data_IF_037155148199
#
_entry.id   IF_037155148199
#
_cell.length_a   1.000
_cell.length_b   1.000
_cell.length_c   1.000
_cell.angle_alpha   90.00
_cell.angle_beta   90.00
_cell.angle_gamma   90.00
#
_symmetry.space_group_name_H-M   'P 1'
#
loop_
_entity.id
_entity.type
_entity.pdbx_description
1 polymer ?
#
# COMPACT_ATOMS: atom_id res chain seq x y z
N UNK A 1 -9.64 -21.56 -6.91
CA UNK A 1 -9.66 -20.01 -7.19
C UNK A 1 -8.69 -19.18 -6.01
N UNK A 2 -7.92 -17.97 -6.35
CA UNK A 2 -7.26 -17.17 -5.28
C UNK A 2 -7.81 -16.02 -5.43
N UNK A 3 -8.45 -15.53 -3.79
CA UNK A 3 -8.59 -13.81 -3.61
C UNK A 3 -8.32 -12.92 -3.05
N UNK A 4 -8.46 -11.95 -2.93
CA UNK A 4 -7.44 -10.76 -2.34
C UNK A 4 -8.75 -10.21 -1.46
N UNK A 5 -8.72 -9.88 -0.67
CA UNK A 5 -9.84 -8.93 0.53
C UNK A 5 -8.92 -8.19 0.94
N UNK A 6 -9.25 -6.98 1.37
CA UNK A 6 -8.41 -5.98 2.53
C UNK A 6 -9.44 -4.60 2.48
N UNK A 7 -8.70 -3.52 3.34
CA UNK A 7 -9.54 -2.12 3.18
C UNK A 7 -9.37 -1.92 1.54
N UNK A 8 -10.88 -1.09 1.15
CA UNK A 8 -10.71 0.00 0.13
C UNK A 8 -10.07 1.25 0.08
N UNK A 9 -10.31 2.22 1.43
CA UNK A 9 -9.63 3.22 1.59
C UNK A 9 -8.81 3.33 2.80
N UNK A 10 -7.34 3.66 2.89
CA UNK A 10 -6.76 4.47 3.63
C UNK A 10 -6.66 5.80 4.57
N UNK A 11 -7.66 5.83 5.61
CA UNK A 11 -7.27 7.32 5.66
C UNK A 11 -6.53 7.82 6.81
N UNK A 12 -5.99 8.90 6.45
CA UNK A 12 -4.61 9.98 7.47
C UNK A 12 -5.42 10.79 8.15
N UNK A 13 -6.93 11.01 8.06
CA UNK A 13 -7.49 12.20 8.81
C UNK A 13 -6.72 13.32 8.76
N UNK A 14 -7.14 14.30 9.66
CA UNK A 14 -6.67 15.74 8.96
C UNK A 14 -5.32 15.57 10.15
N UNK A 15 -4.67 16.31 9.56
CA UNK A 15 -2.76 16.38 9.67
C UNK A 15 -2.59 17.81 9.84
N UNK A 16 -1.57 18.33 10.93
CA UNK A 16 -1.14 19.38 10.72
C UNK A 16 -0.20 19.12 10.03
N UNK A 17 -0.01 20.29 8.66
CA UNK A 17 1.18 20.62 7.94
C UNK A 17 2.64 19.89 8.44
N UNK A 18 2.87 20.24 9.51
CA UNK A 18 4.27 20.35 10.07
C UNK A 18 4.22 19.08 10.59
N UNK A 19 3.34 18.17 11.06
CA UNK A 19 3.09 16.86 11.22
C UNK A 19 2.86 15.89 10.62
N UNK A 20 3.28 15.94 8.84
CA UNK A 20 2.76 14.99 8.29
C UNK A 20 3.49 14.17 7.88
N UNK A 21 4.71 14.73 7.58
CA UNK A 21 6.25 13.80 7.19
C UNK A 21 6.59 12.68 8.19
N UNK A 22 6.75 11.36 7.78
CA UNK A 22 6.85 10.64 8.85
C UNK A 22 5.55 9.87 9.30
N UNK A 23 4.48 10.28 8.80
CA UNK A 23 3.19 9.60 9.12
C UNK A 23 2.87 8.01 8.33
N UNK A 24 2.60 7.00 8.93
CA UNK A 24 2.93 6.10 8.63
C UNK A 24 1.15 5.41 8.93
N UNK A 25 0.39 4.91 7.94
CA UNK A 25 -0.81 3.91 7.98
C UNK A 25 0.01 2.33 7.66
N UNK A 26 -0.89 1.16 8.44
CA UNK A 26 -0.82 -0.34 8.18
C UNK A 26 -1.90 -0.67 7.28
N UNK A 27 -2.31 -0.87 6.08
CA UNK A 27 -3.59 -1.74 5.83
C UNK A 27 -2.87 -3.58 5.61
N UNK A 28 -3.67 -4.44 6.21
CA UNK A 28 -3.85 -5.55 6.44
C UNK A 28 -4.43 -6.13 4.95
N UNK A 29 -3.98 -6.82 4.07
CA UNK A 29 -4.78 -7.90 2.58
C UNK A 29 -4.98 -9.05 3.51
N UNK A 30 -5.88 -10.05 2.60
CA UNK A 30 -5.75 -11.42 3.08
C UNK A 30 -6.23 -12.07 1.91
N UNK A 31 -5.00 -12.91 1.53
CA UNK A 31 -5.10 -13.75 0.28
C UNK A 31 -5.51 -14.99 1.15
N UNK A 32 -6.97 -15.63 0.25
CA UNK A 32 -7.53 -16.50 0.00
C UNK A 32 -6.98 -17.59 -1.06
N UNK A 33 -6.91 -18.87 -0.83
CA UNK A 33 -6.85 -19.79 -2.12
C UNK A 33 -7.11 -21.13 -1.64
N UNK A 34 -8.50 -21.52 -2.74
CA UNK A 34 -9.14 -23.09 -2.52
C UNK A 34 -8.18 -24.34 -2.43
N UNK A 35 -7.27 -23.71 -2.93
CA UNK A 35 -5.69 -24.91 -3.00
C UNK A 35 -4.40 -24.66 -2.54
N UNK A 36 -3.48 -25.42 -2.10
CA UNK A 36 -2.24 -24.33 -2.12
C UNK A 36 -1.79 -23.64 -3.32
N UNK A 37 -1.19 -22.61 -3.33
CA UNK A 37 -0.81 -21.75 -4.38
C UNK A 37 0.33 -20.77 -4.49
N UNK A 38 1.31 -20.66 -5.16
CA UNK A 38 2.05 -19.34 -4.93
C UNK A 38 1.59 -18.21 -5.53
N UNK A 39 1.39 -17.06 -4.84
CA UNK A 39 0.84 -15.98 -5.36
C UNK A 39 1.84 -14.96 -4.77
N UNK A 40 1.55 -13.55 -6.28
CA UNK A 40 2.31 -12.13 -6.19
C UNK A 40 1.39 -11.11 -5.79
N UNK A 41 1.40 -10.68 -4.48
CA UNK A 41 0.34 -9.71 -4.74
C UNK A 41 1.99 -8.17 -5.04
N UNK A 42 1.00 -7.69 -5.97
CA UNK A 42 1.79 -6.24 -5.94
C UNK A 42 0.58 -5.16 -5.90
N UNK A 43 1.68 -4.19 -5.43
CA UNK A 43 0.61 -2.78 -4.98
C UNK A 43 1.55 -1.87 -5.61
N UNK A 44 0.85 -0.73 -6.50
CA UNK A 44 1.17 0.69 -7.71
C UNK A 44 0.16 0.99 -7.65
N UNK A 45 0.92 2.33 -7.69
CA UNK A 45 0.03 3.55 -7.53
C UNK A 45 -0.74 3.78 -9.41
N UNK A 46 -1.33 4.70 -9.77
CA UNK A 46 -1.73 4.37 -11.33
C UNK A 46 -0.70 5.01 -12.17
N UNK A 47 0.41 5.55 -11.77
CA UNK A 47 1.68 5.75 -12.51
C UNK A 47 2.28 4.43 -12.53
N UNK A 48 2.37 3.41 -11.83
CA UNK A 48 2.94 2.00 -12.04
C UNK A 48 4.04 2.07 -11.00
N UNK A 49 4.29 2.93 -9.98
CA UNK A 49 5.27 3.46 -9.37
C UNK A 49 4.90 3.30 -7.93
N UNK A 50 5.72 2.70 -6.85
CA UNK A 50 5.22 2.59 -5.34
C UNK A 50 5.54 3.37 -4.92
N UNK A 51 5.53 4.90 -5.23
CA UNK A 51 5.78 5.93 -4.68
C UNK A 51 4.92 7.33 -5.83
N UNK A 52 4.31 8.56 -5.21
CA UNK A 52 3.37 9.13 -6.25
C UNK A 52 3.76 10.61 -5.56
N UNK A 53 3.80 11.63 -6.06
CA UNK A 53 3.71 12.83 -5.86
C UNK A 53 2.58 13.70 -6.21
N UNK A 54 1.65 14.14 -4.50
CA UNK A 54 0.52 14.49 -5.04
C UNK A 54 0.24 15.47 -5.09
N UNK A 55 1.35 16.43 -4.20
CA UNK A 55 0.86 18.24 -4.13
C UNK A 55 2.97 18.45 -3.96
N UNK A 56 2.95 19.90 -3.80
CA UNK A 56 4.47 20.61 -4.10
C UNK A 56 4.76 19.68 -2.42
N UNK A 57 5.62 18.99 -2.81
CA UNK A 57 6.38 18.84 -1.75
C UNK A 57 6.19 17.51 -0.55
N UNK A 58 5.16 16.80 -1.27
CA UNK A 58 4.16 15.41 -0.65
C UNK A 58 3.94 14.38 -1.21
N UNK A 59 4.88 13.31 -0.31
CA UNK A 59 5.23 12.12 -1.54
C UNK A 59 4.03 10.94 -0.63
N UNK A 60 3.57 10.50 -0.99
CA UNK A 60 3.10 8.94 -0.51
C UNK A 60 3.92 7.93 -0.83
N UNK A 61 4.53 6.91 -0.15
CA UNK A 61 5.16 5.80 -0.59
C UNK A 61 4.91 4.46 0.12
N UNK A 62 4.71 3.63 -0.80
CA UNK A 62 3.93 2.27 -0.54
C UNK A 62 5.47 1.19 -0.51
N UNK A 63 5.27 0.87 0.72
CA UNK A 63 6.06 -0.46 1.46
C UNK A 63 4.92 -1.82 2.02
N UNK A 64 5.36 -2.45 1.00
CA UNK A 64 4.90 -3.94 1.29
C UNK A 64 5.83 -5.36 2.45
N UNK A 65 5.14 -5.81 3.07
CA UNK A 65 5.64 -6.16 3.92
C UNK A 65 6.48 -5.17 4.99
N UNK A 66 7.73 -5.70 5.06
CA UNK A 66 9.37 -4.88 5.74
C UNK A 66 9.95 -4.31 4.58
N UNK A 67 9.37 -4.42 3.56
CA UNK A 67 10.03 -3.46 2.25
C UNK A 67 9.96 -2.27 1.75
N UNK A 68 11.00 -1.80 1.69
CA UNK A 68 10.39 0.37 1.28
C UNK A 68 11.00 0.07 0.16
N UNK A 69 10.25 0.37 -0.60
CA UNK A 69 10.03 0.96 -2.88
C UNK A 69 9.73 -0.73 -3.64
N UNK A 70 9.44 -1.68 -2.53
CA UNK A 70 9.25 -2.82 -3.16
C UNK A 70 7.61 -2.84 -3.76
N UNK A 71 7.20 -2.64 -4.84
CA UNK A 71 5.78 -3.39 -5.79
C UNK A 71 5.17 -4.12 -5.48
N UNK A 72 6.18 -5.68 -5.13
CA UNK A 72 4.94 -6.46 -4.82
C UNK A 72 5.79 -7.47 -4.18
N UNK A 73 5.21 -8.59 -3.27
CA UNK A 73 5.84 -9.55 -2.67
C UNK A 73 5.07 -11.10 -2.95
N UNK A 74 5.57 -11.90 -2.88
CA UNK A 74 5.37 -13.63 -3.24
C UNK A 74 5.18 -14.15 -1.91
N UNK A 75 4.27 -14.46 -2.02
CA UNK A 75 3.22 -15.19 -0.51
C UNK A 75 2.94 -16.63 -0.84
N UNK A 76 3.11 -18.01 -0.04
CA UNK A 76 2.83 -18.74 -0.68
C UNK A 76 1.43 -19.90 0.50
N UNK A 77 0.65 -19.60 -0.04
CA UNK A 77 -0.67 -19.71 0.69
C UNK A 77 -0.55 -21.58 0.79
N UNK A 78 0.00 -22.22 1.97
CA UNK A 78 -0.45 -23.37 2.39
C UNK A 78 -1.41 -24.18 2.62
N UNK A 79 -2.87 -23.93 3.40
CA UNK A 79 -3.95 -23.53 3.84
C UNK A 79 -4.86 -22.27 4.01
N UNK A 80 -6.21 -22.13 3.59
CA UNK A 80 -7.09 -21.05 3.75
C UNK A 80 -6.13 -19.87 2.82
N UNK A 81 -5.42 -19.23 4.33
CA UNK A 81 -5.52 -17.70 3.98
C UNK A 81 -3.86 -17.50 4.26
N UNK A 82 -3.13 -16.37 3.89
CA UNK A 82 -2.04 -15.33 3.81
C UNK A 82 -2.16 -14.18 3.93
N UNK A 83 -2.01 -13.39 5.16
CA UNK A 83 -1.49 -11.67 5.27
C UNK A 83 -0.31 -11.13 4.20
N UNK A 84 -1.11 -10.07 3.70
CA UNK A 84 0.06 -9.41 3.28
C UNK A 84 -0.07 -8.25 3.65
N UNK A 85 0.70 -7.32 4.65
CA UNK A 85 0.90 -6.05 5.35
C UNK A 85 1.47 -5.19 4.48
N UNK A 86 0.51 -3.74 4.18
CA UNK A 86 0.77 -2.99 3.50
C UNK A 86 0.90 -1.47 4.44
N UNK A 87 2.35 -1.05 4.16
CA UNK A 87 2.41 0.20 5.08
C UNK A 87 2.25 1.58 3.64
N UNK A 88 1.81 2.34 4.12
CA UNK A 88 1.83 3.74 3.26
C UNK A 88 2.58 4.70 4.33
N UNK A 89 3.62 5.48 3.50
CA UNK A 89 3.88 6.50 4.14
C UNK A 89 3.61 7.98 3.60
N UNK A 90 3.72 8.80 4.26
CA UNK A 90 3.60 10.52 3.81
C UNK A 90 5.02 10.54 4.26
N UNK A 91 5.27 11.12 2.49
CA UNK A 91 6.99 12.18 3.17
C UNK A 91 6.68 13.59 2.73
N UNK A 92 6.92 14.40 3.60
CA UNK A 92 7.47 16.25 2.76
C UNK A 92 8.21 16.48 3.38
N UNK A 93 9.18 17.58 2.22
CA UNK A 93 10.10 18.30 2.36
C UNK A 93 10.26 19.38 3.19
N UNK A 94 8.83 19.57 3.77
CA UNK A 94 9.12 20.56 4.81
C UNK A 94 7.45 20.87 5.49
N UNK A 95 6.68 21.61 5.50
CA UNK A 95 5.35 21.81 6.18
C UNK A 95 4.36 21.70 4.96
N UNK A 96 4.06 20.46 4.62
CA UNK A 96 3.04 20.05 4.00
C UNK A 96 1.66 21.14 3.49
N UNK A 97 1.76 21.52 2.48
CA UNK A 97 0.45 22.47 1.67
C UNK A 97 -0.53 22.10 2.33
N UNK A 98 -1.73 23.18 2.75
CA UNK A 98 -2.42 22.82 3.27
C UNK A 98 -3.66 22.33 2.11
N UNK A 99 -4.42 21.70 1.79
CA UNK A 99 -5.44 21.19 1.47
C UNK A 99 -6.09 19.76 1.94
N UNK A 100 -7.17 19.27 0.76
CA UNK A 100 -7.33 17.78 0.87
C UNK A 100 -6.47 17.18 -0.42
N UNK A 101 -6.10 16.14 -0.08
CA UNK A 101 -5.51 15.06 -0.88
C UNK A 101 -6.15 13.87 -1.25
N UNK A 102 -5.88 13.03 -2.51
CA UNK A 102 -6.34 12.04 -2.32
C UNK A 102 -4.85 10.96 -3.62
N UNK A 103 -4.96 9.80 -3.50
CA UNK A 103 -3.99 8.96 -4.11
C UNK A 103 -5.04 7.75 -4.28
N UNK A 104 -4.96 6.97 -5.51
CA UNK A 104 -5.61 5.60 -5.91
C UNK A 104 -4.11 5.07 -6.25
N UNK A 105 -4.19 3.63 -6.10
CA UNK A 105 -3.37 2.56 -5.66
C UNK A 105 -4.49 1.18 -6.43
N UNK A 106 -3.51 0.50 -7.32
CA UNK A 106 -3.86 -0.94 -7.95
C UNK A 106 -3.34 -1.97 -6.99
N UNK A 107 -4.61 -2.87 -6.75
CA UNK A 107 -3.46 -4.08 -5.93
C UNK A 107 -4.08 -5.33 -7.13
N UNK A 108 -3.18 -5.61 -7.29
CA UNK A 108 -3.11 -7.18 -8.51
C UNK A 108 -2.36 -8.79 -7.79
N UNK A 109 -3.28 -9.17 -7.48
CA UNK A 109 -3.02 -10.40 -7.43
C UNK A 109 -2.39 -11.53 -8.70
N UNK A 110 -1.56 -11.80 -8.70
CA UNK A 110 -1.09 -12.87 -9.49
C UNK A 110 -0.78 -14.13 -8.82
N UNK A 111 -1.23 -15.44 -9.40
CA UNK A 111 -1.37 -16.86 -9.13
C UNK A 111 -0.17 -17.30 -10.35
N UNK A 112 1.09 -17.77 -9.37
CA UNK A 112 2.05 -18.58 -10.58
C UNK A 112 2.21 -19.74 -10.76
#
# INVERSE_FOLDING_TARGET
MCGLSGPDVIDFGELKPAAVSGKSKNARYTISCDKKATVKVTFAFASGESSENIADDLTLALKVGTKDGVKGQTYTVEKSAVQADLNVDLKSGGAAPVGEYQASAVVKLTVE
#
